data_IF_128652153444
#
_entry.id   IF_128652153444
#
_cell.length_a   1.000
_cell.length_b   1.000
_cell.length_c   1.000
_cell.angle_alpha   90.00
_cell.angle_beta   90.00
_cell.angle_gamma   90.00
#
_symmetry.space_group_name_H-M   'P 1'
#
loop_
_entity.id
_entity.type
_entity.pdbx_description
1 polymer ?
#
# COMPACT_ATOMS: atom_id res chain seq x y z
N UNK A 1 -12.87 7.94 -2.79
CA UNK A 1 -12.14 6.87 -3.42
C UNK A 1 -11.07 7.35 -3.83
N UNK A 2 -9.48 7.36 -2.89
CA UNK A 2 -8.52 7.35 -3.49
C UNK A 2 -7.19 6.65 -2.93
N UNK A 3 -7.53 6.18 -3.89
CA UNK A 3 -6.24 4.51 -3.82
C UNK A 3 -5.82 4.13 -5.18
N UNK A 4 -5.11 3.49 -5.79
CA UNK A 4 -4.83 3.05 -6.94
C UNK A 4 -3.82 1.58 -6.64
N UNK A 5 -4.42 0.71 -6.90
CA UNK A 5 -3.46 -0.93 -7.33
C UNK A 5 -2.73 -0.71 -8.48
N UNK A 6 -1.28 -1.04 -8.97
CA UNK A 6 -0.53 -0.99 -9.50
C UNK A 6 0.24 -2.37 -9.92
N UNK A 7 0.03 -3.08 -10.71
CA UNK A 7 0.77 -4.80 -10.86
C UNK A 7 1.74 -5.00 -12.07
N UNK A 8 2.76 -4.78 -11.99
CA UNK A 8 3.86 -5.34 -13.32
C UNK A 8 3.51 -6.67 -13.52
N UNK A 9 3.76 -7.41 -14.16
CA UNK A 9 3.43 -9.05 -14.67
C UNK A 9 4.46 -8.95 -15.38
N UNK A 10 5.63 -9.92 -15.33
CA UNK A 10 6.38 -10.09 -16.03
C UNK A 10 5.99 -11.51 -16.94
N UNK A 11 7.41 -11.59 -17.51
CA UNK A 11 6.86 -13.02 -18.79
C UNK A 11 6.85 -14.27 -18.09
N UNK A 12 7.56 -14.55 -17.37
CA UNK A 12 7.54 -15.84 -16.31
C UNK A 12 6.30 -15.52 -15.36
N UNK A 13 5.64 -14.97 -15.35
CA UNK A 13 4.41 -15.03 -14.38
C UNK A 13 4.21 -13.94 -13.31
N UNK A 14 5.55 -13.82 -12.56
CA UNK A 14 6.04 -12.85 -11.50
C UNK A 14 5.39 -11.67 -11.36
N UNK A 15 4.81 -10.94 -10.15
CA UNK A 15 4.20 -9.92 -10.31
C UNK A 15 4.75 -9.30 -9.39
N UNK A 16 4.96 -8.25 -9.22
CA UNK A 16 5.33 -6.57 -8.81
C UNK A 16 4.19 -5.54 -8.50
N UNK A 17 3.73 -5.90 -6.92
CA UNK A 17 2.19 -5.15 -6.55
C UNK A 17 2.90 -3.39 -5.78
N UNK A 18 2.11 -2.90 -6.23
CA UNK A 18 2.42 -1.70 -5.50
C UNK A 18 1.06 -0.70 -5.62
N UNK A 19 0.72 -0.32 -4.19
CA UNK A 19 -0.42 0.80 -4.16
C UNK A 19 0.30 2.01 -3.56
N UNK A 20 -1.20 3.06 -4.70
CA UNK A 20 -0.98 3.99 -3.80
C UNK A 20 -2.22 4.67 -2.85
N UNK A 21 -1.30 4.72 -2.10
CA UNK A 21 -2.50 5.35 -0.69
C UNK A 21 -2.91 4.26 0.14
N UNK A 22 -3.18 4.76 1.08
CA UNK A 22 -3.63 3.49 2.35
C UNK A 22 -5.00 4.53 3.33
N UNK A 23 -5.78 4.91 2.13
CA UNK A 23 -6.85 5.34 3.18
C UNK A 23 -7.65 4.68 4.04
N UNK A 24 -8.52 5.35 5.27
CA UNK A 24 -9.92 3.94 5.69
C UNK A 24 -10.20 2.99 5.23
N UNK A 25 -10.50 3.06 3.51
CA UNK A 25 -11.18 1.77 3.22
C UNK A 25 -10.16 0.92 2.62
N UNK A 26 -8.77 0.94 2.68
CA UNK A 26 -8.06 0.20 2.44
C UNK A 26 -7.60 -1.01 2.53
N UNK A 27 -8.18 -1.74 4.09
CA UNK A 27 -8.92 -3.37 3.99
C UNK A 27 -9.60 -3.82 3.06
N UNK A 28 -10.63 -3.05 3.00
CA UNK A 28 -11.90 -3.72 2.06
C UNK A 28 -11.28 -3.17 0.45
N UNK A 29 -11.08 -2.19 -0.13
CA UNK A 29 -10.12 -2.64 -1.18
C UNK A 29 -9.23 -3.58 -1.65
N UNK A 30 -8.33 -3.69 -0.61
CA UNK A 30 -7.11 -5.38 -0.89
C UNK A 30 -7.78 -6.36 -1.32
N UNK A 31 -9.70 -6.16 -0.28
CA UNK A 31 -10.13 -7.59 -0.14
C UNK A 31 -10.93 -7.56 -1.50
N UNK A 32 -11.44 -6.77 -1.87
CA UNK A 32 -12.20 -6.31 -2.91
C UNK A 32 -11.29 -7.08 -4.24
N UNK A 33 -10.24 -6.45 -4.54
CA UNK A 33 -9.12 -7.17 -5.19
C UNK A 33 -8.47 -8.09 -5.18
N UNK A 34 -8.65 -8.81 -4.42
CA UNK A 34 -8.00 -10.23 -3.78
C UNK A 34 -6.77 -9.74 -3.49
N UNK A 35 -6.23 -9.48 -3.19
CA UNK A 35 -4.46 -8.92 -2.97
C UNK A 35 -3.85 -9.56 -2.18
N UNK A 36 -3.09 -10.75 -2.45
CA UNK A 36 -2.32 -11.37 -1.36
C UNK A 36 -0.77 -10.59 -1.45
N UNK A 37 -0.24 -9.99 -2.20
CA UNK A 37 1.29 -9.22 -1.94
C UNK A 37 0.73 -8.39 -2.21
N UNK A 38 2.03 -7.36 -1.23
CA UNK A 38 2.59 -6.10 -1.63
C UNK A 38 3.37 -5.79 -1.28
N UNK A 39 4.60 -5.19 -2.72
CA UNK A 39 6.01 -5.10 -2.90
C UNK A 39 6.56 -3.64 -2.10
N UNK A 40 5.67 -2.28 -2.34
CA UNK A 40 5.70 -1.22 -1.73
C UNK A 40 4.34 -0.45 -1.70
N UNK A 41 4.60 0.97 -1.29
CA UNK A 41 3.38 1.80 -0.62
C UNK A 41 3.79 2.91 -1.00
N UNK A 42 3.28 3.98 -2.22
CA UNK A 42 3.54 5.07 -2.66
C UNK A 42 2.34 6.40 -1.64
N UNK A 43 2.99 7.06 -1.51
CA UNK A 43 1.79 8.23 -0.32
C UNK A 43 2.09 9.55 -1.33
N UNK A 44 0.52 10.17 -1.80
CA UNK A 44 0.63 10.98 -2.53
C UNK A 44 0.67 12.57 -1.37
N UNK A 45 0.23 12.43 -0.51
CA UNK A 45 0.41 13.96 0.74
C UNK A 45 -0.56 13.25 2.25
N UNK A 46 -0.42 13.80 2.97
CA UNK A 46 -0.74 13.79 4.21
C UNK A 46 -1.71 13.59 4.99
N UNK A 47 -3.17 13.72 3.91
CA UNK A 47 -4.34 14.01 4.51
C UNK A 47 -5.41 12.12 4.82
N UNK A 48 -5.82 12.44 5.61
CA UNK A 48 -6.78 11.62 6.47
C UNK A 48 -6.93 10.66 5.72
N UNK A 49 -7.59 11.03 4.79
CA UNK A 49 -8.38 9.90 3.12
C UNK A 49 -7.22 9.19 2.30
N UNK A 50 -6.04 9.65 2.78
CA UNK A 50 -5.23 8.77 2.09
C UNK A 50 -4.05 8.00 2.88
N UNK A 51 -4.19 8.54 4.52
CA UNK A 51 -3.05 7.67 5.42
C UNK A 51 -3.42 6.82 6.36
N UNK A 52 -4.87 7.09 6.63
CA UNK A 52 -5.38 6.34 8.17
C UNK A 52 -5.91 4.95 8.23
N UNK A 53 -5.63 4.05 6.87
CA UNK A 53 -5.97 2.91 6.93
C UNK A 53 -4.30 1.92 6.75
N UNK A 54 -2.87 2.90 7.01
CA UNK A 54 -1.61 2.21 7.24
C UNK A 54 -1.96 1.13 8.45
N UNK A 55 -2.30 0.82 9.66
CA UNK A 55 -2.16 -0.21 10.11
C UNK A 55 -2.76 -1.64 9.59
N UNK A 56 -3.32 -1.52 8.34
CA UNK A 56 -3.69 -2.48 8.15
C UNK A 56 -2.70 -3.13 7.23
N UNK A 57 -1.43 -2.66 6.70
CA UNK A 57 -0.04 -2.96 6.02
C UNK A 57 0.49 -4.31 7.10
N UNK A 58 -0.04 -3.87 7.95
CA UNK A 58 0.22 -4.78 9.55
C UNK A 58 0.36 -6.52 9.15
N UNK A 59 -1.08 -6.40 8.23
CA UNK A 59 -1.63 -8.16 7.47
C UNK A 59 -0.30 -8.68 6.62
N UNK A 60 0.22 -7.98 5.43
CA UNK A 60 0.96 -8.01 4.75
C UNK A 60 2.21 -7.96 5.06
N UNK A 61 2.83 -7.43 6.16
CA UNK A 61 4.48 -7.92 6.82
C UNK A 61 4.20 -9.28 7.82
N UNK A 62 3.01 -9.65 8.70
CA UNK A 62 3.34 -10.53 9.02
C UNK A 62 3.05 -12.09 8.25
N UNK A 63 2.29 -12.01 6.76
CA UNK A 63 2.06 -12.91 6.00
C UNK A 63 3.43 -13.11 5.43
N UNK A 64 4.04 -11.58 4.66
CA UNK A 64 5.43 -11.89 4.03
C UNK A 64 6.35 -12.04 4.50
N UNK A 65 6.51 -11.78 6.09
CA UNK A 65 7.53 -11.51 6.73
C UNK A 65 8.91 -10.60 6.47
N UNK A 66 8.27 -8.99 5.76
CA UNK A 66 8.95 -8.49 5.04
C UNK A 66 8.30 -7.20 5.45
N UNK A 67 9.19 -6.25 6.14
CA UNK A 67 9.00 -4.92 5.99
C UNK A 67 8.17 -4.26 4.75
N UNK A 68 7.10 -3.70 4.48
CA UNK A 68 6.41 -3.24 3.20
C UNK A 68 6.96 -1.72 3.10
N UNK A 69 8.19 -1.14 1.99
CA UNK A 69 8.75 -0.15 1.82
C UNK A 69 7.69 0.55 1.46
N UNK A 70 8.22 2.06 1.93
CA UNK A 70 7.19 2.94 2.06
C UNK A 70 8.01 4.43 1.26
N UNK A 71 7.26 4.52 0.02
CA UNK A 71 7.80 5.86 -0.37
C UNK A 71 6.62 7.24 -0.45
N UNK A 72 7.27 8.51 -0.17
CA UNK A 72 6.69 9.31 0.27
C UNK A 72 7.48 10.96 0.32
N UNK A 73 7.25 12.29 0.20
CA UNK A 73 8.20 13.01 -0.23
C UNK A 73 8.10 13.15 1.78
N UNK A 74 9.03 14.36 1.95
CA UNK A 74 9.49 14.76 2.69
C UNK A 74 8.38 15.08 4.09
N UNK A 75 7.35 16.26 3.92
CA UNK A 75 6.25 16.51 4.69
C UNK A 75 5.56 15.45 5.23
N UNK A 76 5.30 14.56 4.09
CA UNK A 76 4.23 13.22 4.04
C UNK A 76 4.58 12.14 5.05
N UNK A 77 6.35 11.56 4.72
CA UNK A 77 6.75 10.88 5.54
C UNK A 77 7.46 11.57 6.90
N UNK A 78 7.19 12.83 7.15
CA UNK A 78 7.17 13.29 9.14
C UNK A 78 5.76 12.93 9.66
N UNK A 79 4.74 12.81 9.10
CA UNK A 79 3.08 12.83 9.60
C UNK A 79 2.96 11.20 9.49
N UNK A 80 3.65 10.23 8.91
CA UNK A 80 3.78 8.70 9.17
C UNK A 80 4.37 8.19 10.23
N UNK A 81 5.34 8.85 10.86
CA UNK A 81 6.18 8.47 11.69
C UNK A 81 5.69 8.82 12.82
#
# INVERSE_FOLDING_TARGET
RTAALIERIAANGDRTTVVIDTGPDFREQMLLAAVKRIDAVVYTHPHADHIHGIDDLRGFVLEQRHRIDIHADQPTMLRLR
#
